data_IF_558863127773
#
_entry.id   IF_558863127773
#
_cell.length_a   1.000
_cell.length_b   1.000
_cell.length_c   1.000
_cell.angle_alpha   90.00
_cell.angle_beta   90.00
_cell.angle_gamma   90.00
#
_symmetry.space_group_name_H-M   'P 1'
#
loop_
_entity.id
_entity.type
_entity.pdbx_description
1 polymer ?
#
# COMPACT_ATOMS: atom_id res chain seq x y z
N UNK A 1 -3.29 -32.24 -3.40
CA UNK A 1 -3.03 -30.90 -4.13
C UNK A 1 -2.66 -29.91 -2.69
N UNK A 2 -1.75 -29.65 -2.20
CA UNK A 2 -1.71 -28.80 -0.93
C UNK A 2 -2.09 -27.16 -1.25
N UNK A 3 -2.95 -26.39 -0.86
CA UNK A 3 -3.39 -25.35 -1.44
C UNK A 3 -2.12 -24.34 -1.27
N UNK A 4 -1.58 -23.08 -1.69
CA UNK A 4 -1.23 -22.38 -1.94
C UNK A 4 -0.85 -21.77 -0.48
N UNK A 5 -1.86 -21.12 0.62
CA UNK A 5 -2.30 -21.39 1.67
C UNK A 5 -1.90 -21.96 2.82
N UNK A 6 -1.54 -23.15 2.26
CA UNK A 6 -0.48 -24.18 3.66
C UNK A 6 0.53 -23.79 3.30
N UNK A 7 1.07 -23.99 2.23
CA UNK A 7 2.56 -23.27 1.64
C UNK A 7 2.94 -22.16 2.83
N UNK A 8 2.51 -21.22 2.39
CA UNK A 8 2.69 -19.54 2.89
C UNK A 8 2.21 -20.15 4.79
N UNK A 9 1.42 -20.55 5.25
CA UNK A 9 1.13 -21.06 6.53
C UNK A 9 2.21 -21.56 7.46
N UNK A 10 2.97 -22.98 5.94
CA UNK A 10 4.07 -23.48 6.97
C UNK A 10 4.96 -22.65 6.50
N UNK A 11 5.57 -21.57 5.79
CA UNK A 11 6.86 -21.11 5.67
C UNK A 11 6.72 -19.99 7.08
N UNK A 12 5.44 -19.59 7.43
CA UNK A 12 5.66 -18.38 8.22
C UNK A 12 5.57 -19.15 9.70
N UNK A 13 5.11 -20.55 9.79
CA UNK A 13 5.54 -20.89 10.85
C UNK A 13 6.98 -21.15 11.57
N UNK A 14 7.92 -21.29 10.32
CA UNK A 14 9.18 -21.56 10.53
C UNK A 14 10.08 -20.33 10.34
N UNK A 15 9.22 -19.13 9.97
CA UNK A 15 9.42 -17.63 10.45
C UNK A 15 10.10 -17.01 11.81
N UNK A 16 11.28 -17.38 11.98
CA UNK A 16 11.08 -16.88 13.60
C UNK A 16 12.15 -15.32 13.87
N UNK A 17 11.43 -14.48 13.88
CA UNK A 17 11.64 -12.75 13.61
C UNK A 17 12.73 -12.35 15.25
N UNK A 18 13.39 -12.02 14.66
CA UNK A 18 14.27 -11.36 16.22
C UNK A 18 14.14 -10.36 16.77
N UNK A 19 13.20 -9.71 16.12
CA UNK A 19 12.38 -8.40 17.05
C UNK A 19 10.70 -7.88 16.52
N UNK A 20 9.86 -7.66 16.48
CA UNK A 20 8.83 -7.09 16.67
C UNK A 20 8.78 -6.37 15.27
N UNK A 21 7.68 -6.37 14.24
CA UNK A 21 7.83 -5.72 13.22
C UNK A 21 6.36 -4.73 12.67
N UNK A 22 6.66 -3.46 12.98
CA UNK A 22 4.87 -2.45 12.98
C UNK A 22 5.08 -2.84 11.29
N UNK A 23 3.34 -3.11 10.72
CA UNK A 23 3.46 -3.27 9.65
C UNK A 23 2.46 -1.93 9.32
N UNK A 24 2.74 -0.99 8.67
CA UNK A 24 1.17 -0.33 8.18
C UNK A 24 1.00 -0.73 6.70
N UNK A 25 -0.51 -1.09 6.88
CA UNK A 25 -1.09 -1.32 5.42
C UNK A 25 -1.88 0.01 5.06
N UNK A 26 -1.64 0.70 3.71
CA UNK A 26 -2.35 2.01 3.33
C UNK A 26 -3.08 1.85 2.36
N UNK A 27 -4.12 1.56 1.98
CA UNK A 27 -4.83 1.59 0.84
C UNK A 27 -4.84 2.77 -0.22
N UNK A 28 -5.05 2.93 -1.22
CA UNK A 28 -5.10 3.83 -1.99
C UNK A 28 -6.00 4.91 -1.62
N UNK A 29 -5.54 6.25 -1.94
CA UNK A 29 -6.53 7.14 -1.97
C UNK A 29 -7.78 6.99 -2.78
N UNK A 30 -8.82 7.57 -3.22
CA UNK A 30 -9.60 7.78 -4.17
C UNK A 30 -9.04 7.89 -5.30
N UNK A 31 -9.67 7.65 -6.59
CA UNK A 31 -8.88 8.56 -8.16
C UNK A 31 -10.15 8.09 -8.90
N UNK A 32 -9.92 8.63 -10.53
CA UNK A 32 -10.28 9.21 -11.13
C UNK A 32 -10.68 7.30 -11.76
N UNK A 33 -12.14 6.75 -11.62
CA UNK A 33 -12.46 5.47 -12.38
C UNK A 33 -12.90 5.82 -13.48
N UNK A 34 -13.21 7.03 -14.42
CA UNK A 34 -13.67 6.50 -15.42
C UNK A 34 -12.27 6.95 -16.67
N UNK A 35 -10.99 6.93 -16.14
CA UNK A 35 -9.90 7.14 -17.19
C UNK A 35 -9.61 5.86 -17.65
N UNK A 36 -9.32 5.87 -18.93
CA UNK A 36 -9.62 4.74 -20.15
C UNK A 36 -8.15 3.85 -19.58
N UNK A 37 -7.21 4.74 -19.30
CA UNK A 37 -6.13 3.56 -19.23
C UNK A 37 -5.19 4.03 -17.52
N UNK A 38 -4.35 3.42 -17.46
CA UNK A 38 -4.13 3.97 -15.86
C UNK A 38 -3.52 5.11 -15.89
N UNK A 39 -2.39 5.50 -17.12
CA UNK A 39 -1.72 7.00 -16.68
C UNK A 39 -3.31 8.04 -16.79
N UNK A 40 -4.04 7.98 -16.84
CA UNK A 40 -6.11 8.80 -16.91
C UNK A 40 -6.46 8.50 -15.78
N UNK A 41 -6.00 7.44 -14.70
CA UNK A 41 -6.87 7.58 -13.15
C UNK A 41 -6.04 8.56 -12.47
N UNK A 42 -5.68 9.66 -13.04
CA UNK A 42 -5.15 10.57 -11.98
C UNK A 42 -6.04 11.23 -10.72
N UNK A 43 -5.40 11.91 -10.07
CA UNK A 43 -5.71 12.82 -9.15
C UNK A 43 -6.56 13.04 -8.98
N UNK A 44 -7.97 13.27 -8.09
CA UNK A 44 -8.51 14.15 -7.88
C UNK A 44 -8.13 15.48 -6.91
N UNK A 45 -8.71 16.59 -6.82
CA UNK A 45 -7.94 17.45 -5.29
C UNK A 45 -8.12 16.94 -4.09
N UNK A 46 -9.63 16.09 -3.45
CA UNK A 46 -9.33 15.31 -2.62
C UNK A 46 -8.25 14.26 -2.59
N UNK A 47 -7.96 13.37 -3.46
CA UNK A 47 -6.88 12.24 -3.09
C UNK A 47 -5.28 12.92 -2.65
N UNK A 48 -5.25 14.57 -3.16
CA UNK A 48 -4.02 15.01 -2.36
C UNK A 48 -4.11 15.11 -1.14
N UNK A 49 -5.05 15.70 -0.85
CA UNK A 49 -5.56 16.07 0.83
C UNK A 49 -5.54 14.79 1.60
N UNK A 50 -5.92 13.42 0.98
CA UNK A 50 -6.01 12.49 1.89
C UNK A 50 -4.27 11.86 2.29
N UNK A 51 -4.21 11.86 0.97
CA UNK A 51 -2.61 11.57 1.13
C UNK A 51 -1.32 12.67 2.24
N UNK A 52 -1.92 13.42 2.15
CA UNK A 52 -1.26 14.80 2.75
C UNK A 52 -1.81 14.31 4.12
N UNK A 53 -2.67 14.15 4.70
CA UNK A 53 -3.60 13.94 5.98
C UNK A 53 -2.66 12.82 6.50
N UNK A 54 -2.69 11.54 5.85
CA UNK A 54 -2.15 10.21 6.07
C UNK A 54 -0.50 10.49 6.20
N UNK A 55 0.12 11.57 5.53
CA UNK A 55 1.17 11.64 5.64
C UNK A 55 1.90 12.61 7.21
N UNK A 56 1.01 13.44 7.29
CA UNK A 56 0.78 14.14 8.54
C UNK A 56 0.94 13.29 9.79
N UNK A 57 -0.18 12.43 10.07
CA UNK A 57 -0.63 11.53 10.91
C UNK A 57 0.52 10.72 10.90
N UNK A 58 1.29 9.62 9.82
CA UNK A 58 2.28 9.05 10.41
C UNK A 58 3.09 9.73 10.81
N UNK A 59 4.12 10.68 10.59
CA UNK A 59 4.78 11.85 10.82
C UNK A 59 4.46 12.07 12.95
N UNK A 60 3.04 12.29 12.85
CA UNK A 60 2.87 12.55 14.68
C UNK A 60 2.99 11.83 15.16
N UNK A 61 2.74 10.13 14.67
CA UNK A 61 3.23 9.27 15.77
C UNK A 61 5.16 9.12 16.08
N UNK A 62 5.54 9.50 15.31
CA UNK A 62 6.86 9.81 15.75
C UNK A 62 7.68 8.61 16.11
N UNK A 63 7.91 7.86 15.09
CA UNK A 63 8.04 6.49 14.62
C UNK A 63 9.24 6.37 13.69
N UNK A 64 10.59 5.65 13.47
CA UNK A 64 11.41 6.16 12.84
C UNK A 64 10.71 4.64 11.48
N UNK A 65 10.52 4.92 10.20
CA UNK A 65 9.93 4.38 9.44
C UNK A 65 11.05 3.16 8.47
N UNK A 66 11.31 2.14 8.76
CA UNK A 66 12.82 2.21 7.47
C UNK A 66 12.57 1.85 6.42
N UNK A 67 11.57 1.58 5.67
CA UNK A 67 10.91 1.94 3.97
C UNK A 67 9.48 1.95 3.88
N UNK A 68 8.91 2.40 2.72
CA UNK A 68 7.82 2.38 2.05
C UNK A 68 8.00 1.57 0.81
N UNK A 69 7.16 0.37 1.16
CA UNK A 69 6.89 -0.45 -0.22
C UNK A 69 5.44 0.02 -0.63
N UNK A 70 5.63 0.03 -1.84
CA UNK A 70 4.20 0.41 -2.39
C UNK A 70 4.03 -0.56 -4.01
N UNK A 71 2.74 -0.50 -4.63
CA UNK A 71 2.20 -0.68 -6.19
C UNK A 71 3.25 0.19 -6.93
N UNK A 72 3.35 -0.59 -8.15
CA UNK A 72 3.58 0.20 -9.03
C UNK A 72 2.56 1.09 -9.84
N UNK A 73 0.99 0.71 -9.81
CA UNK A 73 0.14 1.09 -10.24
C UNK A 73 0.15 3.18 -10.24
N UNK A 74 -0.24 4.06 -11.15
CA UNK A 74 0.00 5.10 -11.07
C UNK A 74 -0.64 5.64 -10.30
N UNK A 75 -2.02 5.27 -9.63
CA UNK A 75 -3.12 5.86 -8.62
C UNK A 75 -2.11 5.77 -7.04
N UNK A 76 -1.62 5.09 -6.66
CA UNK A 76 -0.23 3.97 -5.91
C UNK A 76 0.85 5.41 -5.51
N UNK A 77 1.52 5.29 -6.64
CA UNK A 77 3.23 5.85 -6.95
C UNK A 77 2.71 7.77 -6.92
N UNK A 78 1.56 8.06 -6.71
CA UNK A 78 1.09 9.29 -7.10
C UNK A 78 1.01 9.61 -5.51
N UNK A 79 0.28 9.26 -4.72
CA UNK A 79 -0.08 8.91 -2.91
C UNK A 79 1.20 8.61 -2.39
N UNK A 80 1.85 7.73 -2.58
CA UNK A 80 3.09 7.78 -2.27
C UNK A 80 4.14 8.74 -2.36
N UNK A 81 4.48 9.42 -3.53
CA UNK A 81 5.28 10.49 -3.62
C UNK A 81 4.66 11.37 -2.36
N UNK A 82 3.08 11.62 -2.26
CA UNK A 82 2.88 12.76 -1.40
C UNK A 82 3.34 12.24 0.21
N UNK A 83 2.90 11.25 0.41
CA UNK A 83 2.98 10.45 1.78
C UNK A 83 4.97 10.76 2.24
N UNK A 84 5.37 10.53 1.21
CA UNK A 84 6.99 10.28 1.42
C UNK A 84 7.71 11.69 1.45
N UNK A 85 6.87 13.01 1.45
CA UNK A 85 7.23 13.84 1.58
C UNK A 85 7.16 14.22 3.05
N UNK A 86 6.60 13.72 3.89
CA UNK A 86 6.95 13.65 5.21
C UNK A 86 7.96 12.80 5.75
N UNK A 87 8.49 12.31 5.25
CA UNK A 87 9.81 11.46 5.52
C UNK A 87 11.34 11.07 4.70
N UNK A 88 11.87 12.42 4.57
CA UNK A 88 12.96 12.74 4.15
C UNK A 88 13.95 11.47 4.10
N UNK A 89 14.18 10.57 3.88
CA UNK A 89 15.81 9.49 3.46
C UNK A 89 15.18 8.59 3.92
N UNK A 90 13.52 8.02 3.94
CA UNK A 90 13.24 6.50 3.80
C UNK A 90 13.22 5.98 2.58
N UNK A 91 13.62 5.60 2.20
CA UNK A 91 13.57 4.22 1.17
C UNK A 91 12.36 3.90 0.60
N UNK A 92 12.18 4.38 -0.80
CA UNK A 92 10.80 4.07 -1.28
C UNK A 92 10.93 2.61 -2.40
N UNK A 93 9.99 1.76 -2.48
CA UNK A 93 10.29 0.94 -3.28
C UNK A 93 9.11 -0.05 -4.17
N UNK A 94 8.83 0.03 -5.21
CA UNK A 94 7.79 -0.20 -6.26
C UNK A 94 7.87 -1.27 -6.44
N UNK A 95 6.76 -2.28 -6.56
CA UNK A 95 6.92 -3.70 -6.72
C UNK A 95 5.33 -3.93 -7.50
N UNK A 96 4.91 -4.74 -8.64
CA UNK A 96 4.13 -5.33 -9.09
C UNK A 96 3.26 -6.54 -7.86
N UNK A 97 3.67 -7.01 -7.17
CA UNK A 97 3.28 -7.61 -6.10
C UNK A 97 2.39 -7.27 -5.52
N UNK A 98 1.97 -5.33 -5.38
CA UNK A 98 1.21 -5.32 -4.89
C UNK A 98 -0.11 -4.45 -5.49
N UNK A 99 -0.05 -5.20 -6.94
CA UNK A 99 -0.84 -4.39 -8.13
C UNK A 99 -2.34 -5.29 -7.35
N UNK A 100 -4.14 -4.20 -7.54
CA UNK A 100 -5.04 -4.43 -7.41
C UNK A 100 -5.06 -6.19 -8.01
N UNK A 101 -5.29 -7.51 -7.31
CA UNK A 101 -6.03 -8.36 -7.48
C UNK A 101 -7.39 -8.44 -8.81
N UNK A 102 -8.12 -9.00 -9.03
CA UNK A 102 -9.71 -9.22 -9.98
C UNK A 102 -10.27 -8.95 -8.62
N UNK A 103 -11.51 -8.04 -9.27
CA UNK A 103 -12.72 -8.14 -8.13
C UNK A 103 -13.41 -10.32 -7.27
N UNK A 104 -13.44 -9.97 -6.41
CA UNK A 104 -14.07 -11.38 -6.02
C UNK A 104 -15.52 -11.30 -5.07
N UNK A 105 -16.07 -12.29 -5.46
CA UNK A 105 -17.27 -12.38 -4.62
C UNK A 105 -17.01 -12.10 -3.12
N UNK A 106 -17.99 -11.09 -2.69
CA UNK A 106 -17.81 -11.33 -1.18
C UNK A 106 -18.27 -12.67 -0.43
N UNK A 107 -17.64 -13.17 0.72
CA UNK A 107 -18.07 -14.61 1.31
C UNK A 107 -18.04 -13.30 3.03
N UNK A 108 -19.58 -13.63 3.40
CA UNK A 108 -20.64 -14.03 2.37
C UNK A 108 -21.23 -13.08 1.93
N UNK A 109 -22.27 -14.36 0.90
CA UNK A 109 -22.71 -12.96 -0.20
C UNK A 109 -23.79 -11.90 0.08
N UNK A 110 -23.46 -10.36 -0.22
CA UNK A 110 -24.29 -9.54 0.20
C UNK A 110 -26.07 -9.81 0.11
#
# INVERSE_FOLDING_TARGET
>A
QETEEEEVSLRLSHYKAKTTRHIFLMHHSQYNTDGQNDKDRIQTQLVREQAELTGRRLTNLGLKYDKIVHSSMTRVTETTNIISKHFPGVCKLSTDLLHKGAPIEPNPPS
#
